data_IF_245747069973
#
_entry.id   IF_245747069973
#
_cell.length_a   1.000
_cell.length_b   1.000
_cell.length_c   1.000
_cell.angle_alpha   90.00
_cell.angle_beta   90.00
_cell.angle_gamma   90.00
#
_symmetry.space_group_name_H-M   'P 1'
#
loop_
_entity.id
_entity.type
_entity.pdbx_description
1 polymer ?
#
# COMPACT_ATOMS: atom_id res chain seq x y z
N UNK A 1 -4.20 -17.75 14.40
CA UNK A 1 -3.61 -16.59 13.44
C UNK A 1 -4.35 -16.18 12.57
N UNK A 2 -4.15 -14.98 11.35
CA UNK A 2 -5.07 -13.80 10.99
C UNK A 2 -5.40 -14.25 9.81
N UNK A 3 -6.09 -15.27 9.03
CA UNK A 3 -5.89 -15.83 7.62
C UNK A 3 -5.63 -14.98 6.76
N UNK A 4 -6.58 -13.69 6.57
CA UNK A 4 -6.93 -12.78 5.78
C UNK A 4 -5.26 -11.73 5.24
N UNK A 5 -4.37 -11.98 6.75
CA UNK A 5 -3.15 -11.04 6.75
C UNK A 5 -2.11 -12.59 5.96
N UNK A 6 -2.70 -14.14 6.38
CA UNK A 6 -1.18 -14.57 5.51
C UNK A 6 -1.42 -14.90 4.06
N UNK A 7 -2.73 -14.96 3.85
CA UNK A 7 -3.29 -14.91 2.03
C UNK A 7 -2.89 -13.30 1.90
N UNK A 8 -2.80 -12.16 2.20
CA UNK A 8 -1.93 -11.09 2.12
C UNK A 8 -1.09 -11.04 1.89
N UNK A 9 -0.67 -11.53 2.88
CA UNK A 9 1.38 -11.63 2.46
C UNK A 9 1.98 -12.80 1.55
N UNK A 10 1.12 -13.58 1.13
CA UNK A 10 0.89 -13.73 0.08
C UNK A 10 1.02 -13.84 -1.43
N UNK A 11 0.05 -12.85 -1.44
CA UNK A 11 -0.28 -12.32 -2.70
C UNK A 11 0.32 -10.91 -2.87
N UNK A 12 0.87 -10.55 -1.75
CA UNK A 12 1.76 -9.13 -2.04
C UNK A 12 2.90 -9.32 -2.41
N UNK A 13 3.84 -10.38 -1.50
CA UNK A 13 5.16 -10.12 -1.07
C UNK A 13 5.39 -9.21 0.11
N UNK A 14 4.26 -8.89 0.71
CA UNK A 14 5.03 -7.97 1.63
C UNK A 14 4.51 -8.90 2.83
N UNK A 15 5.45 -8.72 4.20
CA UNK A 15 5.24 -9.37 5.35
C UNK A 15 3.92 -9.09 6.43
N UNK A 16 3.49 -10.02 6.94
CA UNK A 16 2.26 -9.93 7.94
C UNK A 16 2.26 -8.82 8.80
N UNK A 17 4.15 -8.27 9.37
CA UNK A 17 4.16 -7.28 10.28
C UNK A 17 3.47 -5.69 9.18
N UNK A 18 4.42 -5.98 7.83
CA UNK A 18 4.50 -4.66 7.34
C UNK A 18 2.66 -4.71 7.13
N UNK A 19 1.94 -5.14 6.65
CA UNK A 19 0.61 -5.35 6.85
C UNK A 19 0.20 -4.99 7.57
N UNK A 20 0.23 -5.21 8.71
CA UNK A 20 -0.40 -5.17 10.32
C UNK A 20 0.26 -3.46 10.47
N UNK A 21 1.57 -2.57 10.19
CA UNK A 21 2.26 -1.95 10.17
C UNK A 21 1.08 -0.50 9.70
N UNK A 22 0.40 -0.93 8.57
CA UNK A 22 0.00 -0.13 7.50
C UNK A 22 -1.85 0.32 8.34
N UNK A 23 -1.63 -0.36 9.49
CA UNK A 23 -3.43 -0.30 10.33
C UNK A 23 -4.38 -0.39 9.20
N UNK A 24 -4.23 -0.92 8.53
CA UNK A 24 -5.50 -1.39 7.34
C UNK A 24 -5.84 -2.66 7.56
N UNK A 25 -5.38 -3.47 8.02
CA UNK A 25 -5.73 -4.79 7.95
C UNK A 25 -7.35 -4.94 8.55
N UNK A 26 -7.96 -4.41 9.62
CA UNK A 26 -9.28 -4.93 9.35
C UNK A 26 -9.99 -4.62 8.81
N UNK A 27 -9.49 -2.88 8.23
CA UNK A 27 -10.84 -2.24 7.14
C UNK A 27 -10.78 -2.95 6.18
N UNK A 28 -9.59 -3.28 5.56
CA UNK A 28 -9.54 -4.62 4.47
C UNK A 28 -10.14 -5.70 4.66
N UNK A 29 -10.27 -5.86 5.71
CA UNK A 29 -10.86 -7.32 5.76
C UNK A 29 -12.39 -7.11 5.35
N UNK A 30 -12.85 -6.26 6.07
CA UNK A 30 -14.42 -5.92 6.23
C UNK A 30 -14.72 -5.82 4.42
N UNK A 31 -14.24 -4.99 3.54
CA UNK A 31 -14.05 -4.49 2.45
C UNK A 31 -14.01 -5.80 1.23
N UNK A 32 -12.96 -6.98 1.68
CA UNK A 32 -12.37 -7.97 0.73
C UNK A 32 -13.49 -9.46 1.16
N UNK A 33 -14.37 -9.36 1.82
CA UNK A 33 -15.28 -9.91 2.32
C UNK A 33 -16.11 -10.27 0.64
N UNK A 34 -16.12 -11.50 -0.02
CA UNK A 34 -16.32 -12.24 -1.46
C UNK A 34 -15.64 -11.56 -2.31
N UNK A 35 -14.39 -10.68 -2.08
CA UNK A 35 -13.46 -10.33 -2.70
C UNK A 35 -12.84 -11.17 -4.32
N UNK A 36 -12.28 -11.11 -5.08
CA UNK A 36 -11.32 -11.96 -5.63
C UNK A 36 -9.83 -11.51 -5.21
N UNK A 37 -8.79 -12.46 -5.41
CA UNK A 37 -7.50 -12.16 -5.11
C UNK A 37 -6.92 -11.39 -5.64
N UNK A 38 -8.01 -10.70 -6.81
CA UNK A 38 -7.31 -9.60 -7.89
C UNK A 38 -7.74 -8.54 -7.27
N UNK A 39 -8.95 -8.06 -7.00
CA UNK A 39 -9.46 -6.77 -5.81
C UNK A 39 -8.26 -7.04 -4.56
N UNK A 40 -8.24 -8.06 -4.26
CA UNK A 40 -6.99 -8.11 -2.49
C UNK A 40 -6.16 -7.31 -3.15
N UNK A 41 -5.30 -7.53 -4.03
CA UNK A 41 -4.04 -7.39 -4.42
C UNK A 41 -4.08 -5.72 -4.55
N UNK A 42 -5.34 -5.20 -5.46
CA UNK A 42 -5.24 -4.07 -5.88
C UNK A 42 -5.66 -2.79 -4.94
N UNK A 43 -6.17 -3.60 -3.70
CA UNK A 43 -7.13 -3.23 -2.66
C UNK A 43 -5.50 -2.62 -1.81
N UNK A 44 -4.31 -3.81 -1.74
CA UNK A 44 -3.45 -3.65 -1.56
C UNK A 44 -2.37 -2.42 -1.88
N UNK A 45 -2.11 -2.57 -3.39
CA UNK A 45 -1.39 -1.91 -3.71
C UNK A 45 -1.90 -0.62 -4.11
N UNK A 46 -2.88 -0.11 -4.13
CA UNK A 46 -3.20 1.32 -4.39
C UNK A 46 -4.42 1.93 -3.38
N UNK A 47 -4.68 1.56 -2.71
CA UNK A 47 -5.67 1.96 -1.34
C UNK A 47 -6.80 2.25 -2.35
N UNK A 48 -7.33 2.16 -3.79
CA UNK A 48 -8.54 1.72 -4.54
C UNK A 48 -9.27 0.62 -4.04
N UNK A 49 -10.48 0.83 -3.27
CA UNK A 49 -11.53 -0.38 -3.95
C UNK A 49 -12.78 0.14 -4.77
N UNK A 50 -12.72 -1.03 -5.50
CA UNK A 50 -13.81 -0.78 -6.93
C UNK A 50 -14.42 0.54 -7.32
N UNK A 51 -13.11 1.67 -7.75
CA UNK A 51 -12.79 2.82 -8.23
C UNK A 51 -13.07 3.66 -7.15
N UNK A 52 -12.79 3.48 -5.90
CA UNK A 52 -12.96 4.61 -5.08
C UNK A 52 -12.06 4.54 -3.82
N UNK A 53 -11.87 5.62 -3.36
CA UNK A 53 -10.81 5.79 -1.85
C UNK A 53 -11.46 5.00 -0.88
N UNK A 54 -10.99 4.25 0.13
CA UNK A 54 -12.26 4.19 1.22
C UNK A 54 -11.88 5.21 2.57
N UNK A 55 -10.45 5.40 2.35
CA UNK A 55 -9.76 6.80 3.35
C UNK A 55 -8.45 6.98 2.72
N UNK A 56 -8.03 8.56 2.93
CA UNK A 56 -6.92 9.27 3.37
C UNK A 56 -5.75 8.41 3.57
N UNK A 57 -5.85 7.51 4.10
CA UNK A 57 -4.90 6.85 4.67
C UNK A 57 -4.82 5.51 4.13
N UNK A 58 -5.87 4.50 3.45
CA UNK A 58 -5.99 3.51 2.63
C UNK A 58 -4.79 4.20 1.05
N UNK A 59 -5.34 5.39 0.74
CA UNK A 59 -4.26 6.08 -0.46
C UNK A 59 -3.17 6.12 0.20
N UNK A 60 -2.72 7.01 1.08
CA UNK A 60 -1.30 7.63 1.93
C UNK A 60 -0.43 6.22 2.28
N UNK A 61 -0.62 5.09 2.51
CA UNK A 61 -0.27 3.66 2.91
C UNK A 61 -0.51 2.00 2.07
N UNK A 62 -0.64 2.97 0.85
CA UNK A 62 -0.58 1.75 -0.46
C UNK A 62 0.67 1.40 -0.67
N UNK A 63 0.91 -0.15 -1.09
CA UNK A 63 1.83 -0.67 -0.94
C UNK A 63 2.95 -0.21 -1.65
N UNK A 64 2.22 -0.06 -3.04
CA UNK A 64 2.75 1.11 -4.60
C UNK A 64 3.69 1.92 -3.75
N UNK A 65 3.67 2.58 -3.18
CA UNK A 65 4.14 3.51 -2.77
C UNK A 65 5.79 3.41 -1.97
N UNK A 66 5.61 2.17 -1.21
CA UNK A 66 6.31 1.45 -0.34
C UNK A 66 7.49 0.82 -1.72
N UNK A 67 6.72 -0.22 -2.21
CA UNK A 67 7.43 -0.42 -3.38
C UNK A 67 8.57 0.33 -4.39
N UNK A 68 7.78 1.37 -4.67
CA UNK A 68 9.09 2.46 -5.35
C UNK A 68 9.46 2.74 -4.38
N UNK A 69 9.89 2.36 -3.35
CA UNK A 69 10.42 3.67 -1.88
C UNK A 69 10.53 4.61 -1.97
N UNK A 70 9.00 5.44 -2.27
CA UNK A 70 8.83 6.71 -2.56
C UNK A 70 6.88 7.23 -1.32
N UNK A 71 7.05 8.06 -0.81
CA UNK A 71 6.09 8.68 -0.07
C UNK A 71 4.92 9.08 -1.36
N UNK A 72 3.85 8.30 -0.55
CA UNK A 72 2.69 8.97 -1.53
C UNK A 72 2.33 10.32 -1.49
N UNK A 73 2.18 10.34 -2.96
CA UNK A 73 2.09 11.87 -3.43
C UNK A 73 0.96 13.00 -2.24
N UNK A 74 0.95 14.48 -2.25
CA UNK A 74 0.00 14.75 -1.30
C UNK A 74 -0.33 14.85 0.15
N UNK A 75 0.71 13.37 0.89
CA UNK A 75 0.42 13.00 2.10
C UNK A 75 2.26 13.58 2.73
N UNK A 76 3.08 13.72 2.32
CA UNK A 76 4.68 14.01 2.71
C UNK A 76 5.05 14.57 1.60
N UNK A 77 5.27 15.80 1.50
CA UNK A 77 5.97 16.85 0.21
C UNK A 77 7.39 15.83 0.35
N UNK A 78 8.48 16.14 -0.33
CA UNK A 78 9.33 16.11 -0.37
C UNK A 78 10.17 17.08 -0.27
N UNK A 79 10.95 17.94 1.01
CA UNK A 79 11.24 19.34 0.86
C UNK A 79 11.06 20.07 -0.19
N UNK A 80 11.37 21.52 0.03
CA UNK A 80 11.64 22.38 -1.21
C UNK A 80 12.81 22.46 -1.53
N UNK A 81 13.00 22.01 -2.49
CA UNK A 81 14.61 22.27 -3.22
C UNK A 81 14.65 20.35 -3.81
N UNK A 82 13.79 19.62 -3.17
CA UNK A 82 13.92 18.20 -3.65
C UNK A 82 14.00 17.60 -5.02
N UNK A 83 13.35 18.16 -5.85
CA UNK A 83 13.70 17.96 -7.16
C UNK A 83 14.93 18.50 -8.00
N UNK A 84 15.59 19.47 -7.74
CA UNK A 84 17.06 20.22 -7.69
C UNK A 84 18.34 18.94 -7.80
N UNK A 85 18.22 17.82 -6.90
CA UNK A 85 18.95 16.65 -6.55
C UNK A 85 18.85 15.74 -7.90
N UNK A 86 19.60 15.50 -8.84
CA UNK A 86 19.43 13.76 -9.78
C UNK A 86 19.56 12.96 -8.28
N UNK A 87 18.27 11.79 -9.09
CA UNK A 87 17.96 10.76 -8.25
C UNK A 87 19.54 10.07 -8.46
N UNK A 88 19.71 9.63 -7.21
CA UNK A 88 20.64 8.62 -7.30
C UNK A 88 20.28 7.56 -7.83
N UNK A 89 20.80 7.11 -9.66
CA UNK A 89 20.58 5.90 -9.84
C UNK A 89 20.95 4.68 -8.99
N UNK A 90 20.18 3.63 -9.22
CA UNK A 90 20.80 2.12 -8.66
C UNK A 90 21.56 1.56 -9.10
N UNK A 91 22.99 1.58 -8.46
CA UNK A 91 24.49 0.77 -9.23
C UNK A 91 23.72 -0.56 -8.92
N UNK A 92 23.33 -1.07 -10.05
CA UNK A 92 23.86 -2.17 -10.41
C UNK A 92 24.73 -2.63 -11.34
#
# INVERSE_FOLDING_TARGET
MDAFVELSAELTGFSAEELRSTGLVEPYRALAEGASEAEIIQLWYTGVWRGTVPSARAYAEGLAWKAAGVAAPGTRGPGFGSWERRPRGSSR
#
